data_IF_795096790198
#
_entry.id   IF_795096790198
#
_cell.length_a   1.000
_cell.length_b   1.000
_cell.length_c   1.000
_cell.angle_alpha   90.00
_cell.angle_beta   90.00
_cell.angle_gamma   90.00
#
_symmetry.space_group_name_H-M   'P 1'
#
loop_
_entity.id
_entity.type
_entity.pdbx_description
1 polymer ?
#
# COMPACT_ATOMS: atom_id res chain seq x y z
N UNK A 1 -29.19 -8.32 5.67
CA UNK A 1 -27.26 -8.75 5.50
C UNK A 1 -27.43 -7.80 4.08
N UNK A 2 -26.20 -6.92 4.46
CA UNK A 2 -26.07 -5.60 3.71
C UNK A 2 -25.90 -5.76 1.90
N UNK A 3 -26.81 -5.35 1.75
CA UNK A 3 -26.83 -5.16 0.14
C UNK A 3 -25.78 -4.22 -0.55
N UNK A 4 -25.30 -3.63 -0.18
CA UNK A 4 -23.65 -2.45 -0.86
C UNK A 4 -22.72 -3.33 -0.74
N UNK A 5 -22.20 -4.55 0.02
CA UNK A 5 -21.56 -5.23 0.21
C UNK A 5 -21.87 -6.51 -1.49
N UNK A 6 -22.59 -7.17 -1.17
CA UNK A 6 -23.30 -7.98 -2.21
C UNK A 6 -23.65 -7.01 -3.66
N UNK A 7 -23.58 -5.86 -3.96
CA UNK A 7 -23.47 -4.94 -5.12
C UNK A 7 -22.32 -4.91 -5.32
N UNK A 8 -21.57 -4.44 -4.58
CA UNK A 8 -19.84 -4.25 -5.10
C UNK A 8 -18.95 -5.85 -5.20
N UNK A 9 -19.77 -6.95 -5.05
CA UNK A 9 -19.10 -8.07 -5.25
C UNK A 9 -19.70 -8.10 -7.07
N UNK A 10 -20.94 -7.66 -6.95
CA UNK A 10 -21.36 -8.12 -8.71
C UNK A 10 -21.38 -7.03 -9.44
N UNK A 11 -20.09 -6.33 -9.03
CA UNK A 11 -19.84 -5.23 -10.06
C UNK A 11 -18.68 -5.66 -10.95
N UNK A 12 -19.42 -5.35 -12.34
CA UNK A 12 -18.83 -5.83 -13.85
C UNK A 12 -18.50 -4.54 -13.98
N UNK A 13 -16.79 -3.87 -13.95
CA UNK A 13 -16.60 -2.90 -14.87
C UNK A 13 -14.87 -2.32 -14.51
N UNK A 14 -14.78 -1.30 -14.59
CA UNK A 14 -13.17 -0.59 -14.45
C UNK A 14 -12.79 -1.00 -13.18
N UNK A 15 -14.11 -0.41 -12.05
CA UNK A 15 -13.82 -0.91 -10.35
C UNK A 15 -13.96 -2.25 -10.24
N UNK A 16 -12.97 -2.50 -8.84
CA UNK A 16 -12.96 -3.80 -8.59
C UNK A 16 -12.83 -3.75 -6.76
N UNK A 17 -13.54 -4.66 -5.86
CA UNK A 17 -13.22 -5.03 -5.11
C UNK A 17 -12.01 -5.83 -4.55
N UNK A 18 -11.11 -4.96 -4.12
CA UNK A 18 -9.98 -5.62 -3.53
C UNK A 18 -10.15 -5.78 -2.18
N UNK A 19 -9.51 -7.14 -1.65
CA UNK A 19 -9.42 -7.75 0.17
C UNK A 19 -7.84 -7.62 0.02
N UNK A 20 -7.33 -7.16 1.04
CA UNK A 20 -5.98 -7.15 1.54
C UNK A 20 -5.80 -8.33 2.41
N UNK A 21 -4.59 -8.75 2.93
CA UNK A 21 -4.30 -9.55 3.80
C UNK A 21 -4.89 -9.70 5.24
N UNK A 22 -4.82 -7.76 5.56
CA UNK A 22 -5.52 -7.40 7.03
C UNK A 22 -6.97 -8.07 6.72
N UNK A 23 -7.67 -8.17 5.86
CA UNK A 23 -9.38 -8.17 6.14
C UNK A 23 -9.59 -6.97 5.41
N UNK A 24 -9.08 -6.03 5.33
CA UNK A 24 -9.32 -4.38 4.49
C UNK A 24 -9.94 -5.06 3.43
N UNK A 25 -10.83 -4.27 3.03
CA UNK A 25 -11.98 -4.29 1.47
C UNK A 25 -11.63 -3.10 0.88
N UNK A 26 -11.40 -2.62 -0.04
CA UNK A 26 -11.62 -1.21 -1.01
C UNK A 26 -11.80 -1.74 -2.21
N UNK A 27 -12.59 -0.28 -2.75
CA UNK A 27 -12.80 -0.53 -4.31
C UNK A 27 -11.68 0.47 -4.97
N UNK A 28 -11.07 -0.44 -5.74
CA UNK A 28 -10.23 0.36 -6.47
C UNK A 28 -9.97 0.34 -8.40
N UNK A 29 -9.50 1.15 -9.19
CA UNK A 29 -9.36 0.74 -10.26
C UNK A 29 -9.05 -0.69 -10.45
N UNK A 30 -9.13 -1.04 -11.77
CA UNK A 30 -9.05 -2.65 -12.08
C UNK A 30 -7.42 -2.64 -12.51
N UNK A 31 -7.23 -1.47 -13.31
CA UNK A 31 -5.55 -0.93 -13.79
C UNK A 31 -4.81 -0.79 -12.57
N UNK A 32 -5.34 -0.83 -10.75
CA UNK A 32 -4.14 -0.78 -9.80
C UNK A 32 -3.54 -2.10 -9.93
N UNK A 33 -2.66 -2.29 -10.27
CA UNK A 33 -1.63 -3.46 -10.01
C UNK A 33 -0.80 -3.24 -8.69
N UNK A 34 -0.94 -4.42 -8.09
CA UNK A 34 0.35 -4.67 -6.83
C UNK A 34 1.95 -3.84 -7.19
N UNK A 35 2.27 -4.63 -8.92
CA UNK A 35 3.61 -4.33 -8.29
C UNK A 35 4.12 -2.59 -9.15
N UNK A 36 2.95 -2.34 -9.78
CA UNK A 36 2.84 -0.82 -10.33
C UNK A 36 2.85 -0.08 -8.82
N UNK A 37 1.90 -0.14 -7.80
CA UNK A 37 1.93 0.41 -6.46
C UNK A 37 3.08 0.40 -5.68
N UNK A 38 3.79 -0.99 -5.97
CA UNK A 38 5.05 -1.29 -4.67
C UNK A 38 5.89 -0.07 -5.49
N UNK A 39 6.12 -0.18 -7.18
CA UNK A 39 7.25 0.57 -7.25
C UNK A 39 6.97 2.00 -7.51
N UNK A 40 5.89 2.65 -7.43
CA UNK A 40 5.40 3.96 -6.78
C UNK A 40 5.70 4.23 -5.28
N UNK A 41 5.24 3.46 -4.69
CA UNK A 41 5.76 3.50 -3.45
C UNK A 41 7.28 3.17 -3.07
N UNK A 42 8.10 3.10 -3.71
CA UNK A 42 9.26 2.68 -3.42
C UNK A 42 9.78 4.72 -3.75
N UNK A 43 9.65 5.13 -4.92
CA UNK A 43 9.67 6.36 -5.44
C UNK A 43 9.32 7.26 -4.57
N UNK A 44 8.45 7.15 -3.76
CA UNK A 44 8.08 7.84 -2.66
C UNK A 44 8.50 8.00 -1.05
N UNK A 45 9.51 6.66 -1.10
CA UNK A 45 10.33 6.33 0.33
C UNK A 45 11.35 6.85 -0.11
N UNK A 46 12.56 6.39 -1.63
CA UNK A 46 13.23 6.68 -1.61
C UNK A 46 13.37 8.76 -1.90
N UNK A 47 12.43 9.64 -2.19
CA UNK A 47 12.49 11.19 -2.40
C UNK A 47 12.51 11.44 -1.25
N UNK A 48 11.70 10.75 -0.14
CA UNK A 48 11.62 11.14 1.24
C UNK A 48 12.94 10.34 2.46
N UNK A 49 13.90 9.66 1.58
CA UNK A 49 14.94 8.51 2.41
C UNK A 49 14.20 7.54 3.41
N UNK A 50 13.06 8.18 3.69
CA UNK A 50 12.58 6.84 4.90
C UNK A 50 10.70 7.65 4.93
N UNK A 51 9.53 6.69 5.20
CA UNK A 51 8.48 7.34 5.59
C UNK A 51 7.86 6.34 6.63
N UNK A 52 6.79 7.30 7.51
CA UNK A 52 5.87 6.50 7.86
C UNK A 52 4.46 6.55 7.37
N UNK A 53 3.46 5.65 7.83
CA UNK A 53 2.21 5.64 7.31
C UNK A 53 1.43 6.75 7.31
N UNK A 54 1.80 7.51 8.25
CA UNK A 54 0.99 9.14 8.13
C UNK A 54 1.31 9.77 7.41
N UNK A 55 2.93 10.00 6.96
CA UNK A 55 3.76 10.51 6.12
C UNK A 55 2.99 10.01 4.68
N UNK A 56 2.68 9.12 4.40
CA UNK A 56 2.54 8.57 2.94
C UNK A 56 0.95 8.90 2.31
N UNK A 57 0.44 8.92 3.79
CA UNK A 57 -1.23 9.04 3.66
C UNK A 57 -1.18 10.57 3.27
N UNK A 58 -0.74 10.94 4.05
CA UNK A 58 -0.91 13.13 3.81
C UNK A 58 -0.36 13.57 2.40
N UNK A 59 0.97 12.83 2.03
CA UNK A 59 1.18 13.08 0.92
C UNK A 59 0.27 12.47 -0.77
N UNK A 60 -0.19 11.32 -0.51
CA UNK A 60 -1.04 10.91 -1.66
C UNK A 60 -2.96 11.38 -1.38
N UNK A 61 -2.67 11.64 -0.04
CA UNK A 61 -4.53 12.30 0.22
C UNK A 61 -5.28 11.00 0.27
N UNK A 62 -4.77 10.00 0.82
CA UNK A 62 -5.73 8.70 0.99
C UNK A 62 -5.37 8.53 2.47
N UNK A 63 -6.59 7.51 2.13
CA UNK A 63 -6.81 6.91 3.99
C UNK A 63 -5.44 6.24 4.70
N UNK A 64 -5.12 6.36 6.39
CA UNK A 64 -4.09 5.76 6.68
C UNK A 64 -3.98 4.07 6.35
N UNK A 65 -4.90 3.93 6.28
CA UNK A 65 -5.57 2.16 5.94
C UNK A 65 -4.57 1.69 4.94
N UNK A 66 -5.27 2.48 3.89
CA UNK A 66 -4.96 2.47 2.31
C UNK A 66 -2.98 2.86 2.34
N UNK A 67 -2.21 3.39 2.95
CA UNK A 67 -1.16 3.90 2.96
C UNK A 67 -0.59 2.69 3.59
N UNK A 68 -0.79 1.79 4.65
CA UNK A 68 -0.37 1.22 5.45
C UNK A 68 -0.29 -0.23 4.23
N UNK A 69 -1.64 -0.49 4.18
CA UNK A 69 -1.73 -1.46 3.14
C UNK A 69 -0.75 -1.23 1.86
N UNK A 70 -0.41 -0.31 1.57
CA UNK A 70 0.75 0.24 0.14
C UNK A 70 2.08 -0.29 0.73
N UNK A 71 2.39 0.24 1.85
CA UNK A 71 3.39 0.04 2.46
C UNK A 71 4.22 -1.06 2.97
N UNK A 72 2.35 -2.28 2.78
CA UNK A 72 3.06 -3.46 3.54
C UNK A 72 3.24 -4.21 1.90
N UNK A 73 2.95 -3.92 0.61
CA UNK A 73 2.50 -4.72 -0.60
C UNK A 73 4.01 -4.36 -0.90
N UNK A 74 4.83 -3.14 -0.81
CA UNK A 74 5.75 -2.74 -1.39
C UNK A 74 6.86 -3.36 -0.42
N UNK A 75 6.72 -3.62 0.95
CA UNK A 75 7.97 -5.05 1.78
C UNK A 75 7.77 -6.32 1.13
N UNK A 76 6.21 -6.75 0.84
CA UNK A 76 6.40 -8.21 0.62
C UNK A 76 6.69 -8.33 -0.79
N UNK A 77 7.05 -7.51 -1.49
CA UNK A 77 7.47 -7.47 -2.66
C UNK A 77 9.03 -6.92 -2.93
N UNK A 78 10.24 -6.99 -1.62
CA UNK A 78 11.32 -6.71 -1.55
C UNK A 78 11.43 -5.21 -1.73
N UNK A 79 10.61 -4.57 -2.46
CA UNK A 79 10.81 -3.08 -2.36
C UNK A 79 11.11 -1.96 -1.32
N UNK A 80 11.06 -1.95 -0.14
CA UNK A 80 10.85 -1.75 0.90
C UNK A 80 11.27 -2.46 2.16
N UNK A 81 11.93 -2.18 3.06
CA UNK A 81 12.04 -2.69 4.33
C UNK A 81 11.41 -1.53 5.52
N UNK A 82 10.96 -2.23 7.17
CA UNK A 82 10.41 -1.44 8.07
C UNK A 82 11.65 -1.57 8.92
N UNK A 83 11.54 -0.44 9.86
CA UNK A 83 12.44 -0.52 11.04
C UNK A 83 10.88 -0.14 12.16
N UNK A 84 10.92 -0.70 13.12
CA UNK A 84 10.39 -0.96 14.36
C UNK A 84 10.94 -0.51 15.37
N UNK A 85 11.03 1.17 15.87
CA UNK A 85 11.51 1.67 17.16
C UNK A 85 11.03 2.22 18.35
N UNK A 86 11.39 2.36 18.86
CA UNK A 86 10.48 3.60 19.99
C UNK A 86 10.38 5.17 19.40
N UNK A 87 10.53 5.46 18.56
CA UNK A 87 10.43 6.31 17.83
C UNK A 87 9.22 6.49 16.83
N UNK A 88 8.98 5.08 16.58
CA UNK A 88 7.85 4.23 15.58
C UNK A 88 8.00 3.63 14.29
N UNK A 89 6.98 2.94 13.39
CA UNK A 89 7.51 2.72 12.62
C UNK A 89 7.97 3.47 11.29
N UNK A 90 8.82 3.02 10.75
CA UNK A 90 9.26 3.62 9.41
C UNK A 90 9.52 2.86 8.61
N UNK A 91 9.70 3.12 6.70
CA UNK A 91 10.25 2.20 6.07
C UNK A 91 11.12 3.09 5.67
N UNK A 92 11.46 2.28 4.51
CA UNK A 92 12.96 2.34 4.01
C UNK A 92 13.24 1.81 2.95
N UNK A 93 13.96 2.22 1.99
CA UNK A 93 14.28 1.20 0.60
C UNK A 93 14.83 0.78 1.15
N UNK A 94 15.02 -0.86 0.63
CA UNK A 94 14.99 -2.23 0.83
C UNK A 94 17.07 -2.22 0.01
N UNK A 95 18.39 -1.89 0.75
CA UNK A 95 19.36 -2.29 0.65
C UNK A 95 19.99 -3.27 0.58
N UNK A 96 19.05 -4.31 1.14
CA UNK A 96 19.51 -5.68 1.48
C UNK A 96 19.05 -6.44 0.10
N UNK A 97 18.44 -5.91 -0.38
CA UNK A 97 18.22 -6.97 -2.01
C UNK A 97 19.02 -6.10 -3.12
N UNK A 98 19.17 -5.14 -2.68
CA UNK A 98 20.05 -4.09 -3.89
C UNK A 98 21.46 -4.71 -4.50
N UNK A 99 22.15 -5.27 -3.24
CA UNK A 99 23.33 -6.06 -3.73
C UNK A 99 23.64 -7.15 -4.13
N UNK A 100 23.57 -7.54 -5.49
CA UNK A 100 24.09 -8.24 -6.23
C UNK A 100 25.38 -7.67 -6.58
#
# INVERSE_FOLDING_TARGET
MCDLLHACEQLSGPIRLRSFPSGARVLQLESHDDALIAVDTLEKVEAAESLAVEELAKQLGISLLLAKERLLVAERLGKVCRDESVEGLRFYPNLLLGRD
#
